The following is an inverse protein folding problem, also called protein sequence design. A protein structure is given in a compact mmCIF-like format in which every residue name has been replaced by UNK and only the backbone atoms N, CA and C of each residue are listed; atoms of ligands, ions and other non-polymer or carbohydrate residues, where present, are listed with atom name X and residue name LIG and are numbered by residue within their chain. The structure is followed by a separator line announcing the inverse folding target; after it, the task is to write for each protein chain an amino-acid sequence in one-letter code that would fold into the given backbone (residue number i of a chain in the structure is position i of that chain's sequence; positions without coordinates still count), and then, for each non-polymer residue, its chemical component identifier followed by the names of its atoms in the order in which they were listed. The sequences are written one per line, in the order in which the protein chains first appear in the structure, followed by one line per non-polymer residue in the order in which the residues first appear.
data_IF_204385275878
#
_entry.id   IF_204385275878
#
_cell.length_a   1.000
_cell.length_b   1.000
_cell.length_c   1.000
_cell.angle_alpha   90.00
_cell.angle_beta   90.00
_cell.angle_gamma   90.00
#
_symmetry.space_group_name_H-M   'P 1'
#
loop_
_entity.id
_entity.type
_entity.pdbx_description
1 polymer ?
#
# COMPACT_ATOMS: atom_id res chain seq x y z
N UNK A 1 -4.62 -8.31 9.56
CA UNK A 1 -5.62 -7.68 10.72
C UNK A 1 -5.30 -7.79 12.17
N UNK A 2 -5.11 -8.94 12.33
CA UNK A 2 -5.08 -9.93 13.72
C UNK A 2 -3.75 -8.92 14.49
N UNK A 3 -2.82 -8.45 14.13
CA UNK A 3 -1.29 -7.72 13.87
C UNK A 3 -1.76 -6.26 14.66
N UNK A 4 -2.74 -5.83 13.94
CA UNK A 4 -3.50 -4.55 14.16
C UNK A 4 -3.75 -4.39 15.26
N UNK A 5 -5.26 -5.27 15.27
CA UNK A 5 -5.74 -5.47 16.20
C UNK A 5 -5.54 -5.60 17.66
N UNK A 6 -4.38 -6.90 18.20
CA UNK A 6 -3.26 -6.77 19.26
C UNK A 6 -2.61 -5.94 19.45
N UNK A 7 -2.25 -4.73 18.61
CA UNK A 7 -1.58 -3.76 18.91
C UNK A 7 -2.49 -2.44 19.67
N UNK A 8 -3.44 -2.19 18.91
CA UNK A 8 -4.76 -1.20 19.67
C UNK A 8 -5.06 -1.84 21.07
N UNK A 9 -5.56 -3.53 21.28
CA UNK A 9 -6.07 -3.84 22.51
C UNK A 9 -5.20 -3.82 23.44
N UNK A 10 -4.13 -3.84 23.44
CA UNK A 10 -2.88 -3.88 24.46
C UNK A 10 -2.04 -2.52 24.61
N UNK A 11 -2.65 -1.52 24.25
CA UNK A 11 -2.48 -0.14 23.97
C UNK A 11 -0.81 -0.21 23.63
N UNK A 12 -0.33 -0.70 22.71
CA UNK A 12 1.41 -0.82 22.54
C UNK A 12 1.45 -0.03 21.45
N UNK A 13 0.75 0.71 21.03
CA UNK A 13 0.92 2.17 19.95
C UNK A 13 1.18 3.32 21.33
N UNK A 14 1.08 3.50 22.39
CA UNK A 14 1.30 4.58 23.13
C UNK A 14 3.40 4.66 23.27
N UNK A 15 3.11 5.76 24.02
CA UNK A 15 4.63 6.49 24.10
C UNK A 15 5.49 5.07 24.82
N UNK A 16 6.60 5.17 24.37
CA UNK A 16 7.35 5.87 23.17
C UNK A 16 7.25 5.15 21.64
N UNK A 17 6.33 4.33 21.46
CA UNK A 17 6.03 3.44 20.29
C UNK A 17 5.25 4.65 19.25
N UNK A 18 4.85 5.54 19.25
CA UNK A 18 3.60 6.45 18.25
C UNK A 18 4.16 6.50 16.83
N UNK A 19 5.27 6.61 16.89
CA UNK A 19 6.23 6.16 15.43
C UNK A 19 5.85 5.31 14.80
N UNK A 20 6.24 4.15 15.31
CA UNK A 20 6.48 2.22 14.88
C UNK A 20 4.97 2.03 14.79
N UNK A 21 3.55 2.81 15.11
CA UNK A 21 2.62 2.82 15.01
C UNK A 21 2.14 3.63 13.69
N UNK A 22 2.56 4.51 13.20
CA UNK A 22 2.03 5.33 12.13
C UNK A 22 2.85 4.78 10.97
N UNK A 23 4.14 4.02 11.35
CA UNK A 23 4.86 2.91 10.48
C UNK A 23 3.65 1.46 10.09
N UNK A 24 3.05 1.55 11.00
CA UNK A 24 2.73 0.09 10.83
C UNK A 24 0.86 0.85 10.02
N UNK A 25 0.82 1.15 10.23
CA UNK A 25 -0.74 2.12 9.29
C UNK A 25 0.02 2.58 8.01
N UNK A 26 1.44 2.64 7.63
CA UNK A 26 1.71 3.04 6.18
C UNK A 26 2.04 1.62 5.54
N UNK A 27 2.23 0.51 6.81
CA UNK A 27 2.62 -0.98 5.87
C UNK A 27 1.20 -1.48 5.62
N UNK A 28 0.09 -1.33 6.79
CA UNK A 28 -1.27 -2.06 6.24
C UNK A 28 -1.46 -0.94 4.60
N UNK A 29 -1.53 0.17 5.01
CA UNK A 29 -1.59 0.94 3.87
C UNK A 29 -0.87 -0.08 2.17
N UNK A 30 0.69 -0.33 2.16
CA UNK A 30 0.93 -0.76 1.29
C UNK A 30 0.57 -2.08 1.12
N UNK A 31 0.13 -2.87 1.79
CA UNK A 31 0.02 -4.23 1.86
C UNK A 31 -1.60 -4.39 0.80
N UNK A 32 -2.31 -3.14 1.44
CA UNK A 32 -3.65 -3.11 0.65
C UNK A 32 -3.36 -2.76 -1.11
N UNK A 33 -2.58 -2.31 -1.30
CA UNK A 33 -2.19 -1.25 -2.61
C UNK A 33 -1.41 -2.63 -3.32
N UNK A 34 -0.71 -3.21 -2.51
CA UNK A 34 0.03 -4.60 -3.19
C UNK A 34 -1.11 -5.63 -3.58
N UNK A 35 -1.99 -5.81 -2.76
CA UNK A 35 -3.23 -7.23 -2.60
C UNK A 35 -3.95 -6.43 -4.44
N UNK A 36 -4.51 -5.20 -3.99
CA UNK A 36 -5.16 -4.46 -5.18
C UNK A 36 -4.24 -4.14 -6.64
N UNK A 37 -2.95 -4.16 -6.41
CA UNK A 37 -2.26 -3.89 -7.75
C UNK A 37 -1.80 -5.55 -8.40
N UNK A 38 -1.88 -6.59 -7.18
CA UNK A 38 -1.84 -8.06 -7.59
C UNK A 38 -2.74 -8.21 -8.65
N UNK A 39 -3.90 -8.13 -7.65
CA UNK A 39 -5.46 -8.54 -9.02
C UNK A 39 -5.89 -8.34 -9.98
N UNK A 40 -4.59 -6.93 -10.12
CA UNK A 40 -4.83 -6.56 -11.83
C UNK A 40 -3.86 -7.36 -12.80
N UNK A 41 -2.83 -8.19 -12.23
CA UNK A 41 -1.85 -8.73 -13.02
C UNK A 41 -3.09 -10.02 -14.24
N UNK A 42 -3.85 -10.86 -13.26
CA UNK A 42 -4.42 -12.02 -14.42
C UNK A 42 -4.91 -11.28 -15.89
N UNK A 43 -5.51 -10.26 -15.75
CA UNK A 43 -6.24 -9.54 -16.92
C UNK A 43 -7.17 -10.11 -17.50
N UNK A 44 -7.75 -10.57 -16.48
CA UNK A 44 -9.10 -11.05 -16.53
C UNK A 44 -10.13 -9.89 -16.82
N UNK A 45 -11.65 -10.03 -17.23
CA UNK A 45 -12.69 -9.22 -16.91
C UNK A 45 -12.65 -8.62 -15.87
N UNK A 46 -12.57 -9.39 -14.68
CA UNK A 46 -12.96 -8.07 -13.19
C UNK A 46 -11.70 -7.48 -12.80
N UNK A 47 -10.47 -8.08 -13.57
CA UNK A 47 -9.66 -7.15 -12.83
C UNK A 47 -9.68 -5.93 -14.16
N UNK A 48 -10.01 -5.77 -15.27
CA UNK A 48 -10.16 -4.81 -16.32
C UNK A 48 -11.69 -3.91 -15.49
N UNK A 49 -12.35 -4.58 -15.12
CA UNK A 49 -13.52 -3.52 -14.16
C UNK A 49 -12.58 -2.93 -13.15
N UNK A 50 -12.02 -3.47 -12.21
CA UNK A 50 -11.10 -3.01 -11.19
C UNK A 50 -10.26 -1.79 -11.61
N UNK A 51 -9.33 -2.24 -12.26
CA UNK A 51 -8.58 -0.77 -13.59
C UNK A 51 -9.73 -0.07 -14.12
N UNK A 52 -10.34 0.16 -14.32
CA UNK A 52 -11.64 0.70 -15.04
C UNK A 52 -11.79 2.05 -13.64
N UNK A 53 -12.71 1.32 -12.80
CA UNK A 53 -12.91 1.87 -11.08
C UNK A 53 -12.11 2.57 -10.44
N UNK A 54 -10.86 2.02 -10.51
CA UNK A 54 -9.85 2.53 -9.56
C UNK A 54 -9.10 3.76 -10.52
N UNK A 55 -8.97 3.81 -12.05
CA UNK A 55 -8.12 4.95 -12.76
C UNK A 55 -9.30 6.08 -12.26
N UNK A 56 -10.70 5.45 -12.68
CA UNK A 56 -11.71 6.94 -13.24
C UNK A 56 -11.88 7.78 -11.25
N UNK A 57 -11.22 6.57 -9.75
CA UNK A 57 -11.89 7.73 -9.02
C UNK A 57 -10.55 8.32 -8.76
N UNK A 58 -9.71 8.13 -9.20
CA UNK A 58 -8.23 8.56 -9.18
C UNK A 58 -8.11 10.21 -10.09
N UNK A 59 -8.86 9.79 -10.87
CA UNK A 59 -9.33 11.36 -11.77
C UNK A 59 -10.37 12.38 -11.56
N UNK A 60 -10.75 12.11 -10.32
CA UNK A 60 -11.75 12.58 -9.73
C UNK A 60 -10.51 13.57 -8.36
N UNK A 61 -9.65 13.20 -9.06
CA UNK A 61 -8.44 14.56 -7.94
C UNK A 61 -8.72 15.77 -8.80
N UNK A 62 -8.96 17.00 -8.06
CA UNK A 62 -8.79 18.34 -8.25
C UNK A 62 -7.25 18.71 -8.60
N UNK A 63 -6.87 19.24 -9.56
CA UNK A 63 -5.74 19.60 -10.14
C UNK A 63 -5.15 18.75 -11.00
N UNK A 64 -4.83 17.50 -10.22
CA UNK A 64 -4.09 16.41 -11.05
C UNK A 64 -4.80 15.07 -11.21
N UNK A 65 -6.36 15.00 -11.20
CA UNK A 65 -6.66 13.63 -11.52
C UNK A 65 -6.65 13.44 -13.58
N UNK A 66 -6.35 14.13 -14.29
CA UNK A 66 -6.49 13.45 -15.87
C UNK A 66 -4.84 13.07 -15.85
N UNK A 67 -4.44 13.89 -15.39
CA UNK A 67 -2.57 13.31 -15.22
C UNK A 67 -2.35 12.19 -14.84
N UNK A 68 -2.51 11.90 -13.73
CA UNK A 68 -2.91 10.98 -12.65
C UNK A 68 -3.14 9.45 -12.96
N UNK A 69 -4.45 9.95 -13.88
CA UNK A 69 -4.99 9.13 -14.64
C UNK A 69 -4.06 8.20 -15.65
N UNK A 70 -3.58 9.52 -16.80
CA UNK A 70 -2.47 9.02 -17.60
C UNK A 70 -1.59 8.37 -17.64
N UNK A 71 -0.46 8.92 -16.42
CA UNK A 71 0.30 7.64 -15.73
C UNK A 71 -0.08 6.84 -15.28
N UNK A 72 -0.94 6.40 -14.63
CA UNK A 72 -1.51 5.24 -14.74
C UNK A 72 -1.64 4.17 -15.94
N UNK A 73 -2.48 4.54 -16.63
CA UNK A 73 -2.87 4.08 -18.27
C UNK A 73 -1.80 3.61 -18.90
N UNK A 74 -0.91 4.82 -18.87
CA UNK A 74 0.67 4.82 -19.78
C UNK A 74 -0.66 5.38 -21.47
N UNK A 75 -1.77 5.47 -21.34
CA UNK A 75 -2.22 6.21 -22.65
C UNK A 75 -3.71 7.04 -22.23
N UNK A 76 -4.54 6.67 -23.42
CA UNK A 76 -5.96 7.77 -23.13
C UNK A 76 -6.62 6.01 -22.74
N UNK A 77 -6.53 5.56 -23.16
CA UNK A 77 -7.35 4.19 -22.88
C UNK A 77 -6.86 2.71 -21.99
N UNK A 78 -7.46 1.37 -21.70
CA UNK A 78 -6.68 0.50 -21.29
C UNK A 78 -5.89 -0.25 -22.31
N UNK A 79 -4.57 -0.53 -22.26
CA UNK A 79 -3.92 -1.25 -23.00
C UNK A 79 -2.46 -2.31 -22.51
N UNK A 80 -2.06 -2.62 -23.24
CA UNK A 80 -0.86 -3.61 -22.95
C UNK A 80 0.32 -2.57 -22.13
N UNK A 81 0.21 -1.08 -22.15
CA UNK A 81 0.80 -0.52 -21.49
C UNK A 81 0.45 -0.41 -20.01
N UNK A 82 -1.00 -0.39 -19.74
CA UNK A 82 -1.17 -0.42 -18.25
C UNK A 82 -0.97 -1.43 -17.55
N UNK A 83 -1.07 -2.98 -18.46
CA UNK A 83 -0.53 -4.31 -17.52
C UNK A 83 0.70 -3.64 -17.27
N UNK A 84 1.85 -3.73 -18.20
CA UNK A 84 3.43 -3.87 -17.82
C UNK A 84 3.71 -2.24 -16.67
N UNK A 85 2.49 -0.76 -16.32
CA UNK A 85 3.06 0.06 -15.38
C UNK A 85 1.99 -0.86 -14.31
N UNK A 86 1.18 -1.20 -13.98
CA UNK A 86 0.58 -2.33 -13.24
C UNK A 86 1.96 -3.46 -12.65
N UNK A 87 2.00 -3.99 -13.58
CA UNK A 87 3.17 -5.16 -13.58
C UNK A 87 4.51 -4.29 -12.37
N UNK A 88 5.26 -3.24 -12.66
CA UNK A 88 6.03 -2.76 -12.64
C UNK A 88 5.90 -2.17 -10.93
N UNK A 89 4.80 -1.59 -10.82
CA UNK A 89 4.44 -1.31 -9.27
C UNK A 89 3.94 -2.33 -8.71
N UNK A 90 3.74 -3.45 -8.83
CA UNK A 90 3.18 -4.48 -8.07
C UNK A 90 5.04 -5.30 -7.87
N UNK A 91 5.70 -5.75 -8.55
CA UNK A 91 6.48 -6.55 -8.39
C UNK A 91 7.95 -5.72 -8.19
N UNK A 92 8.10 -4.59 -8.71
CA UNK A 92 9.55 -3.63 -8.12
C UNK A 92 9.06 -2.56 -7.23
N UNK A 93 8.23 -1.95 -7.05
CA UNK A 93 8.33 -0.39 -6.55
C UNK A 93 7.30 -0.42 -5.51
N UNK A 94 6.53 -1.45 -4.70
CA UNK A 94 5.76 -1.50 -3.69
C UNK A 94 6.25 -2.45 -2.75
N UNK A 95 6.91 -3.37 -3.55
CA UNK A 95 7.75 -4.35 -2.20
C UNK A 95 9.14 -3.67 -1.95
N UNK A 96 9.62 -3.33 -2.91
CA UNK A 96 10.76 -2.24 -2.48
C UNK A 96 10.76 -1.30 -1.25
N UNK A 97 9.57 -0.48 -1.35
CA UNK A 97 9.41 0.76 -0.27
C UNK A 97 8.68 -0.53 0.47
N UNK A 98 7.80 -1.68 0.28
CA UNK A 98 7.54 -2.14 1.80
C UNK A 98 8.54 -2.68 2.82
N UNK A 99 10.02 -3.49 2.09
CA UNK A 99 10.55 -3.90 2.23
C UNK A 99 11.61 -2.82 3.27
N UNK A 100 11.86 -1.41 2.69
CA UNK A 100 11.90 -0.45 3.45
C UNK A 100 11.64 -0.47 4.69
N UNK A 101 10.13 -0.27 4.64
CA UNK A 101 9.33 0.70 5.65
C UNK A 101 8.98 -0.74 6.63
N UNK A 102 9.82 -1.88 6.46
CA UNK A 102 9.19 -3.25 7.52
C UNK A 102 10.82 -3.17 8.32
N UNK A 103 11.80 -2.72 7.68
CA UNK A 103 13.58 -2.61 7.75
C UNK A 103 13.03 -1.66 9.02
N UNK A 104 12.45 -0.24 8.79
CA UNK A 104 12.38 0.72 10.03
C UNK A 104 11.40 0.37 10.72
N UNK A 105 10.50 -0.41 10.84
CA UNK A 105 9.33 -0.64 11.78
C UNK A 105 10.09 -1.93 12.98
N UNK A 106 10.90 -2.77 11.99
CA UNK A 106 11.31 -3.97 12.84
C UNK A 106 12.75 -3.29 13.74
N UNK A 107 13.45 -2.25 13.33
CA UNK A 107 14.66 -1.65 13.57
C UNK A 107 13.73 -0.59 15.12
N UNK A 108 12.86 -0.05 14.98
CA UNK A 108 12.11 0.92 15.76
C UNK A 108 11.55 0.05 17.27
N UNK A 109 11.13 -1.35 16.64
CA UNK A 109 10.78 -2.01 17.80
C UNK A 109 11.79 -2.64 18.92
N UNK A 110 13.25 -2.85 18.03
CA UNK A 110 14.36 -2.91 19.13
C UNK A 110 14.59 -1.82 19.60
N UNK A 111 15.08 -0.97 19.22
CA UNK A 111 15.41 0.51 19.40
C UNK A 111 14.69 0.83 20.73
N UNK A 112 12.80 0.67 20.96
CA UNK A 112 12.45 0.64 21.71
C UNK A 112 11.82 -0.45 23.19
N UNK A 113 13.05 -0.74 23.06
CA UNK A 113 13.13 -2.03 24.31
C UNK A 113 12.14 -3.12 23.76
N UNK A 114 11.32 -3.77 22.64
CA UNK A 114 11.17 -4.78 22.16
C UNK A 114 9.48 -4.82 22.39
N UNK A 115 8.97 -5.60 22.33
CA UNK A 115 7.61 -6.00 23.18
C UNK A 115 7.13 -5.00 24.30
N UNK A 116 5.84 -4.45 23.90
CA UNK A 116 5.44 -3.67 24.81
C UNK A 116 4.53 -5.40 26.31
N UNK A 117 5.12 -4.56 27.34
CA UNK A 117 4.41 -5.60 28.40
C UNK A 117 2.94 -5.54 28.87
N UNK A 118 2.62 -6.38 29.56
CA UNK A 118 1.11 -6.70 29.76
C UNK A 118 0.40 -5.47 30.52
N UNK A 119 -0.29 -4.98 30.41
CA UNK A 119 -1.40 -3.88 30.88
C UNK A 119 -1.45 -4.51 32.67
#
# INVERSE_FOLDING_TARGET
FLHMARVFYHGAYKAPREFNWVIGVILLTLTLLLSFTGYLLPWDQLALWAVTVGTNMMGYSPVIGSQVRFVLLGGVEIGPETLLRWYVLHVLLFPFVTVIFLAIHFWRVRKDGGISGPL
#
